data_IF_648569310968
#
_entry.id   IF_648569310968
#
_cell.length_a   1.000
_cell.length_b   1.000
_cell.length_c   1.000
_cell.angle_alpha   90.00
_cell.angle_beta   90.00
_cell.angle_gamma   90.00
#
_symmetry.space_group_name_H-M   'P 1'
#
loop_
_entity.id
_entity.type
_entity.pdbx_description
1 polymer ?
#
# COMPACT_ATOMS: atom_id res chain seq x y z
N UNK A 1 -3.03 -9.29 15.15
CA UNK A 1 -2.41 -8.81 13.96
C UNK A 1 -3.02 -7.73 13.07
N UNK A 2 -3.07 -6.31 13.13
CA UNK A 2 -4.20 -6.04 12.65
C UNK A 2 -3.43 -6.34 10.88
N UNK A 3 -4.95 -6.28 10.01
CA UNK A 3 -4.60 -7.31 8.85
C UNK A 3 -4.70 -6.04 7.67
N UNK A 4 -3.11 -6.21 7.18
CA UNK A 4 -2.44 -5.02 6.19
C UNK A 4 -1.69 -4.28 6.73
N UNK A 5 -1.43 -3.53 7.83
CA UNK A 5 -0.44 -3.15 8.65
C UNK A 5 0.79 -3.98 9.44
N UNK A 6 1.89 -4.11 9.28
CA UNK A 6 3.01 -4.86 9.95
C UNK A 6 3.74 -3.91 10.63
N UNK A 7 4.40 -4.36 11.90
CA UNK A 7 5.06 -3.99 12.76
C UNK A 7 6.66 -4.98 13.00
N UNK A 8 7.89 -4.70 12.91
CA UNK A 8 8.47 -5.09 13.37
C UNK A 8 9.76 -4.66 15.12
N UNK A 9 8.84 -3.58 15.41
CA UNK A 9 8.89 -3.02 16.56
C UNK A 9 8.06 -3.49 17.98
N UNK A 10 7.21 -4.42 17.36
CA UNK A 10 6.10 -4.82 18.49
C UNK A 10 5.13 -3.81 19.16
N UNK A 11 5.48 -2.29 19.37
CA UNK A 11 4.65 -1.26 19.88
C UNK A 11 3.59 -1.05 19.12
N UNK A 12 2.13 -1.19 19.95
CA UNK A 12 0.72 -1.25 19.32
C UNK A 12 0.47 0.02 18.88
N UNK A 13 0.48 1.24 19.97
CA UNK A 13 0.25 2.74 19.82
C UNK A 13 0.32 2.99 17.95
N UNK A 14 1.84 2.74 17.65
CA UNK A 14 1.94 3.34 16.36
C UNK A 14 1.71 2.89 15.06
N UNK A 15 1.05 1.69 15.06
CA UNK A 15 0.16 0.83 14.33
C UNK A 15 -1.16 1.19 13.98
N UNK A 16 -1.68 2.35 15.27
CA UNK A 16 -2.65 3.05 14.90
C UNK A 16 -3.29 3.35 14.33
N UNK A 17 -1.78 4.10 13.90
CA UNK A 17 -2.46 5.86 13.02
C UNK A 17 -2.60 4.97 11.31
N UNK A 18 -1.48 4.19 11.33
CA UNK A 18 -0.98 3.35 10.39
C UNK A 18 -2.39 2.22 9.58
N UNK A 19 -2.87 2.08 11.02
CA UNK A 19 -4.06 1.17 10.42
C UNK A 19 -5.34 1.79 9.87
N UNK A 20 -5.81 2.61 10.46
CA UNK A 20 -6.38 3.90 10.29
C UNK A 20 -6.49 4.31 8.65
N UNK A 21 -5.52 4.69 8.49
CA UNK A 21 -4.99 5.59 7.07
C UNK A 21 -5.28 4.05 6.14
N UNK A 22 -4.70 3.43 6.43
CA UNK A 22 -5.25 1.92 5.41
C UNK A 22 -6.39 1.34 5.58
N UNK A 23 -7.11 1.59 6.47
CA UNK A 23 -8.47 1.03 6.28
C UNK A 23 -9.78 2.17 5.76
N UNK A 24 -9.13 3.28 5.96
CA UNK A 24 -10.00 4.09 4.85
C UNK A 24 -9.30 4.65 3.59
N UNK A 25 -8.91 4.35 3.16
CA UNK A 25 -8.03 3.82 2.20
C UNK A 25 -8.84 2.84 1.74
N UNK A 26 -8.84 1.44 2.24
CA UNK A 26 -9.42 0.07 1.45
C UNK A 26 -11.21 0.60 1.96
N UNK A 27 -11.50 1.13 2.62
CA UNK A 27 -13.04 1.59 2.46
C UNK A 27 -13.50 2.32 1.50
N UNK A 28 -12.68 3.50 0.91
CA UNK A 28 -13.36 4.26 0.05
C UNK A 28 -12.92 3.72 -1.42
N UNK A 29 -11.58 3.09 -1.68
CA UNK A 29 -11.11 2.45 -3.14
C UNK A 29 -10.58 0.82 -3.38
N UNK A 30 -11.08 -0.10 -2.38
CA UNK A 30 -10.59 -1.20 -2.76
C UNK A 30 -11.78 -1.92 -3.79
N UNK A 31 -12.70 -1.45 -3.49
CA UNK A 31 -13.78 -1.82 -4.76
C UNK A 31 -13.90 -1.18 -6.35
N UNK A 32 -12.88 0.31 -5.92
CA UNK A 32 -12.88 0.83 -7.35
C UNK A 32 -11.66 0.47 -8.17
N UNK A 33 -10.90 -0.18 -7.75
CA UNK A 33 -9.46 -0.97 -8.61
C UNK A 33 -9.83 -2.18 -9.01
N UNK A 34 -10.57 -3.01 -8.08
CA UNK A 34 -11.60 -4.72 -8.44
C UNK A 34 -12.65 -4.18 -9.50
N UNK A 35 -13.34 -3.62 -9.86
CA UNK A 35 -14.14 -3.67 -10.89
C UNK A 35 -13.45 -3.38 -12.56
N UNK A 36 -12.20 -2.94 -12.47
CA UNK A 36 -11.70 -2.54 -13.39
C UNK A 36 -10.71 -4.04 -14.07
N UNK A 37 -11.09 -3.80 -15.25
CA UNK A 37 -10.20 -5.25 -15.76
C UNK A 37 -8.93 -4.35 -16.70
N UNK A 38 -7.70 -4.95 -16.10
CA UNK A 38 -6.60 -4.32 -16.91
C UNK A 38 -5.93 -5.66 -17.67
N UNK A 39 -7.06 -6.52 -17.51
CA UNK A 39 -5.94 -7.92 -18.02
C UNK A 39 -5.18 -8.54 -17.18
N UNK A 40 -4.59 -9.58 -17.54
CA UNK A 40 -4.35 -10.59 -16.82
C UNK A 40 -4.63 -10.96 -15.65
N UNK A 41 -3.61 -12.20 -14.93
CA UNK A 41 -4.49 -12.59 -13.71
C UNK A 41 -4.12 -11.99 -12.61
N UNK A 42 -4.24 -10.87 -12.37
CA UNK A 42 -4.08 -9.81 -11.38
C UNK A 42 -5.50 -9.34 -10.87
N UNK A 43 -5.72 -9.81 -9.56
CA UNK A 43 -7.28 -9.50 -8.90
C UNK A 43 -7.22 -8.69 -7.92
N UNK A 44 -6.03 -8.13 -7.64
CA UNK A 44 -6.06 -6.89 -6.53
C UNK A 44 -4.95 -6.00 -6.81
N UNK A 45 -5.24 -4.88 -5.44
CA UNK A 45 -3.86 -4.24 -5.05
C UNK A 45 -3.88 -4.22 -3.59
N UNK A 46 -2.80 -4.37 -3.29
CA UNK A 46 -3.13 -4.77 -1.37
C UNK A 46 -1.72 -3.54 -1.01
N UNK A 47 -1.72 -2.56 -0.25
CA UNK A 47 -1.30 -1.61 0.22
C UNK A 47 -0.82 -2.04 2.02
N UNK A 48 0.60 -1.90 2.20
CA UNK A 48 0.94 -2.53 3.58
C UNK A 48 2.05 -1.88 3.79
N UNK A 49 1.98 -0.78 4.91
CA UNK A 49 2.32 -0.06 5.75
C UNK A 49 3.02 -1.13 6.58
N UNK A 50 4.67 -0.75 6.52
CA UNK A 50 5.59 -1.69 7.52
C UNK A 50 6.66 -0.37 8.15
N UNK A 51 6.53 -0.24 9.66
CA UNK A 51 6.68 0.55 10.51
C UNK A 51 8.74 0.09 10.92
N UNK A 52 9.12 0.47 10.48
CA UNK A 52 11.01 0.03 10.84
C UNK A 52 12.04 1.37 10.39
N UNK A 53 12.82 1.68 11.28
CA UNK A 53 13.67 2.53 12.13
C UNK A 53 14.99 3.17 10.95
N UNK A 54 15.07 2.65 10.13
CA UNK A 54 15.59 2.80 8.83
C UNK A 54 17.48 2.40 9.16
N UNK A 55 18.23 1.75 8.37
CA UNK A 55 18.60 1.71 6.75
C UNK A 55 19.28 0.30 6.22
N UNK A 56 19.53 -0.19 5.05
CA UNK A 56 20.35 -1.19 4.89
C UNK A 56 20.67 -2.51 5.50
N UNK A 57 19.61 -3.05 5.46
CA UNK A 57 20.10 -4.51 5.48
C UNK A 57 19.41 -4.98 3.79
N UNK A 58 20.30 -6.12 3.39
CA UNK A 58 20.49 -7.02 2.57
C UNK A 58 19.00 -7.23 2.22
N UNK A 59 18.46 -7.62 2.85
CA UNK A 59 16.68 -7.56 2.99
C UNK A 59 15.62 -6.54 1.72
N UNK A 60 15.90 -5.44 1.83
CA UNK A 60 15.68 -4.14 1.24
C UNK A 60 15.85 -4.38 -0.24
N UNK A 61 16.81 -5.11 -0.88
CA UNK A 61 17.92 -4.79 -2.15
C UNK A 61 16.32 -6.33 -2.68
N UNK A 62 16.02 -7.39 -1.88
CA UNK A 62 15.25 -8.33 -1.94
C UNK A 62 13.92 -7.98 -2.36
N UNK A 63 13.11 -6.98 -1.14
CA UNK A 63 11.81 -6.96 -1.45
C UNK A 63 11.36 -5.56 -2.37
N UNK A 64 12.62 -4.57 -2.37
CA UNK A 64 12.33 -2.95 -3.32
C UNK A 64 11.94 -4.00 -4.96
N UNK A 65 12.32 -5.03 -5.17
CA UNK A 65 11.53 -5.40 -6.63
C UNK A 65 10.27 -6.31 -6.92
N UNK A 66 9.66 -6.57 -5.95
CA UNK A 66 8.53 -7.63 -6.06
C UNK A 66 7.33 -6.73 -5.47
N UNK A 67 6.67 -6.18 -6.74
CA UNK A 67 5.15 -5.40 -7.20
C UNK A 67 4.37 -6.61 -7.29
N UNK A 68 4.53 -7.84 -7.34
CA UNK A 68 3.39 -8.96 -7.32
C UNK A 68 3.88 -10.03 -6.24
N UNK A 69 2.39 -10.13 -5.47
CA UNK A 69 2.71 -11.39 -4.81
C UNK A 69 1.69 -12.72 -5.32
N UNK A 70 2.31 -13.80 -5.47
CA UNK A 70 1.42 -14.91 -5.69
C UNK A 70 0.53 -15.42 -4.50
N UNK A 71 -0.70 -15.69 -4.54
CA UNK A 71 -0.81 -16.53 -3.60
C UNK A 71 -2.29 -17.55 -4.01
N UNK A 72 -2.65 -18.08 -3.49
CA UNK A 72 -3.89 -19.16 -3.64
C UNK A 72 -5.34 -18.08 -3.08
N UNK A 73 -6.24 -18.39 -3.91
CA UNK A 73 -7.81 -17.76 -3.63
C UNK A 73 -8.54 -19.37 -2.55
N UNK A 74 -9.42 -18.78 -2.55
CA UNK A 74 -10.40 -19.71 -1.76
C UNK A 74 -10.78 -20.71 -1.81
N UNK A 75 -11.05 -21.03 -3.80
CA UNK A 75 -11.00 -22.14 -4.80
C UNK A 75 -9.74 -22.86 -4.38
N UNK A 76 -8.77 -22.55 -3.98
CA UNK A 76 -7.03 -23.02 -3.84
C UNK A 76 -6.67 -22.61 -5.35
N UNK A 77 -7.25 -21.98 -6.17
CA UNK A 77 -6.18 -21.39 -7.32
C UNK A 77 -5.44 -20.25 -7.31
N UNK A 78 -4.39 -20.75 -8.07
CA UNK A 78 -3.03 -19.52 -8.15
C UNK A 78 -3.64 -18.03 -8.37
N UNK A 79 -3.34 -16.78 -8.30
CA UNK A 79 -3.98 -15.49 -8.52
C UNK A 79 -2.56 -14.52 -7.62
N UNK A 80 -2.64 -13.58 -8.74
CA UNK A 80 -1.46 -12.69 -8.24
C UNK A 80 -1.70 -11.10 -7.84
N UNK A 81 -1.43 -10.54 -6.63
CA UNK A 81 -2.10 -9.12 -6.30
C UNK A 81 -1.08 -8.23 -6.72
N UNK A 82 -1.09 -7.02 -7.04
CA UNK A 82 0.07 -5.41 -6.81
C UNK A 82 0.18 -5.39 -5.48
N UNK A 83 1.43 -5.50 -4.81
CA UNK A 83 1.53 -5.09 -3.57
C UNK A 83 2.80 -3.43 -3.88
N UNK A 84 2.07 -3.05 -2.44
CA UNK A 84 2.85 -1.81 -2.33
C UNK A 84 3.06 -2.01 -0.97
N UNK A 85 4.65 -1.77 -0.76
CA UNK A 85 5.00 -2.17 0.62
C UNK A 85 5.59 -0.91 1.12
N UNK A 86 4.67 -0.07 1.69
CA UNK A 86 5.62 1.07 2.77
C UNK A 86 6.33 0.83 3.74
N UNK A 87 7.76 1.45 3.77
CA UNK A 87 8.58 1.49 4.44
C UNK A 87 8.30 2.72 5.20
N UNK A 88 8.02 2.90 6.52
CA UNK A 88 7.91 4.07 7.43
C UNK A 88 8.68 4.06 8.39
N UNK A 89 9.43 4.87 8.98
CA UNK A 89 10.24 4.95 10.19
C UNK A 89 8.92 5.51 11.67
N UNK A 90 9.16 4.49 12.34
CA UNK A 90 8.49 4.24 13.71
C UNK A 90 8.74 6.00 14.29
N UNK A 91 9.94 6.39 14.11
CA UNK A 91 10.15 7.98 14.98
C UNK A 91 8.43 8.83 13.72
N UNK A 92 8.69 8.85 12.84
CA UNK A 92 8.58 9.59 11.84
C UNK A 92 6.82 9.40 12.17
N UNK A 93 5.84 8.09 12.45
CA UNK A 93 5.49 7.67 12.81
C UNK A 93 4.28 8.43 14.01
N UNK A 94 5.43 8.47 14.90
CA UNK A 94 5.28 9.06 16.92
C UNK A 94 4.85 10.67 16.19
N UNK A 95 5.97 11.09 15.76
CA UNK A 95 6.28 12.68 15.59
C UNK A 95 5.19 13.21 14.57
N UNK A 96 4.47 13.01 13.50
CA UNK A 96 3.86 13.12 13.14
C UNK A 96 1.87 13.32 13.51
N UNK A 97 1.79 14.12 12.98
CA UNK A 97 -0.08 13.98 12.99
C UNK A 97 -0.27 13.29 12.18
N UNK A 98 -1.82 12.80 12.34
CA UNK A 98 -2.43 11.41 11.48
C UNK A 98 -2.61 12.12 10.19
N UNK A 99 -2.92 13.46 9.68
CA UNK A 99 -2.92 13.91 8.54
C UNK A 99 -1.92 14.06 7.56
N UNK A 100 -0.71 14.60 8.18
CA UNK A 100 0.97 14.49 7.81
C UNK A 100 1.61 13.22 7.52
N UNK A 101 0.92 12.56 8.69
CA UNK A 101 1.60 10.87 8.37
C UNK A 101 0.68 10.27 6.78
N UNK A 102 -0.63 10.94 6.41
CA UNK A 102 -1.23 10.48 5.28
C UNK A 102 -1.26 10.98 4.02
N UNK A 103 -0.28 12.46 4.40
CA UNK A 103 -0.14 12.85 3.24
C UNK A 103 1.48 11.86 2.63
N UNK A 104 1.95 11.84 3.66
CA UNK A 104 3.69 10.99 3.68
C UNK A 104 3.42 9.63 2.80
N UNK A 105 2.21 8.67 3.54
CA UNK A 105 1.84 7.34 3.19
C UNK A 105 1.41 7.66 1.62
N UNK A 106 0.67 8.81 1.23
CA UNK A 106 0.25 9.22 -0.52
C UNK A 106 1.39 9.16 -0.51
N UNK A 107 2.64 10.18 -0.68
CA UNK A 107 3.63 10.30 -1.22
C UNK A 107 4.71 9.03 -1.34
N UNK A 108 4.66 8.23 -0.54
CA UNK A 108 5.48 6.39 -0.60
C UNK A 108 4.66 5.70 -1.79
N UNK A 109 3.62 5.77 -2.30
CA UNK A 109 2.75 5.22 -3.23
C UNK A 109 3.15 5.87 -3.99
N UNK A 110 3.07 7.16 -4.24
CA UNK A 110 3.29 7.83 -5.58
C UNK A 110 4.52 7.46 -6.52
N UNK A 111 5.79 7.39 -5.04
CA UNK A 111 6.85 7.16 -5.40
C UNK A 111 7.64 5.91 -5.95
N UNK A 112 6.44 5.00 -5.43
CA UNK A 112 6.92 3.78 -6.19
C UNK A 112 6.16 3.20 -7.16
N UNK A 113 5.36 4.06 -7.45
CA UNK A 113 3.88 3.52 -8.74
C UNK A 113 5.21 4.56 -10.02
N UNK A 114 6.10 5.79 -9.63
CA UNK A 114 6.87 6.14 -11.05
C UNK A 114 8.59 5.88 -10.76
N UNK A 115 7.92 4.59 -10.00
CA UNK A 115 9.60 3.65 -9.74
C UNK A 115 9.83 2.87 -11.14
N UNK A 116 10.82 3.23 -11.84
CA UNK A 116 11.43 2.28 -13.00
C UNK A 116 11.48 1.11 -13.31
N UNK A 117 11.26 0.55 -12.01
CA UNK A 117 11.23 -0.91 -11.56
C UNK A 117 10.19 -1.37 -11.45
N UNK A 118 8.85 -0.71 -11.09
CA UNK A 118 7.35 -1.25 -11.06
C UNK A 118 7.27 -1.37 -12.51
N UNK A 119 7.20 -2.76 -12.76
CA UNK A 119 6.91 -3.93 -13.67
C UNK A 119 5.79 -5.02 -13.38
N UNK A 120 4.77 -4.70 -14.19
CA UNK A 120 4.05 -5.45 -14.50
C UNK A 120 4.06 -6.82 -15.67
N UNK A 121 2.74 -7.64 -15.74
CA UNK A 121 3.30 -8.48 -16.73
C UNK A 121 3.00 -8.30 -18.20
N UNK A 122 3.47 -8.62 -19.24
CA UNK A 122 3.23 -7.64 -20.81
C UNK A 122 1.76 -7.78 -20.90
N UNK A 123 0.79 -9.05 -20.63
CA UNK A 123 -0.75 -8.98 -20.80
C UNK A 123 -1.78 -7.94 -19.50
N UNK A 124 -1.16 -7.53 -18.98
CA UNK A 124 -1.45 -6.20 -17.98
C UNK A 124 -1.13 -4.69 -18.53
N UNK A 125 -2.36 -4.66 -18.88
CA UNK A 125 -2.37 -2.60 -19.39
C UNK A 125 -1.85 -1.87 -17.82
N UNK A 126 -0.82 -1.68 -18.07
CA UNK A 126 -0.26 -0.77 -16.66
C UNK A 126 -0.21 0.24 -16.92
N UNK A 127 -0.16 0.83 -18.29
CA UNK A 127 -0.35 2.45 -17.85
C UNK A 127 -1.93 2.49 -17.91
N UNK A 128 -2.97 2.27 -18.43
CA UNK A 128 -4.23 2.42 -17.47
C UNK A 128 -4.15 2.60 -15.97
N UNK A 129 -3.77 1.23 -15.48
CA UNK A 129 -3.70 1.02 -13.96
C UNK A 129 -2.71 2.35 -13.06
N UNK A 130 -1.96 2.04 -13.70
CA UNK A 130 -1.24 3.50 -13.18
C UNK A 130 -1.97 5.23 -13.18
N UNK A 131 -2.34 5.00 -14.47
CA UNK A 131 -2.96 6.40 -14.37
C UNK A 131 -4.39 6.50 -13.67
N UNK A 132 -5.08 5.34 -13.55
CA UNK A 132 -6.40 5.07 -12.11
C UNK A 132 -5.67 5.30 -11.23
N UNK A 133 -4.60 4.24 -10.62
CA UNK A 133 -4.12 4.68 -9.39
C UNK A 133 -3.87 5.32 -8.92
N UNK A 134 -3.25 6.66 -9.44
CA UNK A 134 -2.15 7.49 -9.66
C UNK A 134 -3.95 8.38 -8.91
N UNK A 135 -5.04 8.36 -9.99
CA UNK A 135 -6.18 9.46 -9.43
C UNK A 135 -6.67 9.08 -8.39
N UNK A 136 -6.52 7.57 -8.05
CA UNK A 136 -7.07 6.97 -6.70
C UNK A 136 -6.80 7.83 -5.48
N UNK A 137 -4.90 7.66 -5.49
CA UNK A 137 -4.10 7.74 -4.34
C UNK A 137 -4.27 9.66 -3.86
N UNK A 138 -4.30 10.46 -5.61
CA UNK A 138 -4.43 12.13 -5.44
C UNK A 138 -6.11 12.10 -4.59
N UNK A 139 -6.95 11.68 -5.17
CA UNK A 139 -8.36 11.74 -4.60
C UNK A 139 -8.05 11.74 -3.22
N UNK A 140 -7.56 10.74 -2.60
CA UNK A 140 -7.14 10.14 -1.37
C UNK A 140 -6.69 10.99 -0.50
N UNK A 141 -5.51 11.71 -1.06
CA UNK A 141 -4.24 12.54 -0.82
C UNK A 141 -5.66 14.20 -0.19
N UNK A 142 -6.31 14.39 -0.87
CA UNK A 142 -6.89 15.20 -0.42
C UNK A 142 -7.95 15.43 0.67
N UNK A 143 -8.17 14.23 1.12
CA UNK A 143 -8.93 13.93 2.60
C UNK A 143 -8.04 14.26 3.64
N UNK A 144 -9.44 14.47 4.41
CA UNK A 144 -8.90 14.13 5.95
C UNK A 144 -8.84 13.02 6.45
N UNK A 145 -7.81 12.68 7.19
CA UNK A 145 -8.40 11.17 7.76
C UNK A 145 -9.53 11.60 8.99
N UNK A 146 -10.52 11.27 9.24
CA UNK A 146 -10.95 11.63 10.57
C UNK A 146 -11.17 10.71 11.82
N UNK A 147 -10.52 11.20 12.91
CA UNK A 147 -10.57 9.37 13.65
C UNK A 147 -12.05 9.10 13.95
N UNK A 148 -11.96 7.86 14.39
CA UNK A 148 -13.53 7.17 14.60
C UNK A 148 -13.98 7.92 15.67
N UNK A 149 -14.79 8.28 15.92
CA UNK A 149 -15.36 8.77 17.57
C UNK A 149 -15.95 7.78 18.25
N UNK A 150 -15.37 7.73 19.84
CA UNK A 150 -14.95 6.78 20.29
C UNK A 150 -17.05 6.28 21.07
#
# INVERSE_FOLDING_TARGET
>A
MHIGTTSYTNDADYMEKLFQINQQFRNNYARTLRHKQYGGRITGTIIVPISVYEEEGEDQKVYKKMYLEKHKNWDGKWESSIIFRLYINPLLVKRLTLNELHQYYCDLIITQLHDPNFKLPKNFNSIEFKKDFFAIVQDFRTKNIMLPRP
#
